data_IF_212687402772
#
_entry.id   IF_212687402772
#
_cell.length_a   1.000
_cell.length_b   1.000
_cell.length_c   1.000
_cell.angle_alpha   90.00
_cell.angle_beta   90.00
_cell.angle_gamma   90.00
#
_symmetry.space_group_name_H-M   'P 1'
#
loop_
_entity.id
_entity.type
_entity.pdbx_description
1 polymer ?
#
# COMPACT_ATOMS: atom_id res chain seq x y z
N UNK A 1 -10.22 -4.72 -14.15
CA UNK A 1 -9.06 -3.72 -14.11
C UNK A 1 -9.17 -2.95 -12.61
N UNK A 2 -8.24 -3.08 -12.01
CA UNK A 2 -8.26 -2.08 -11.09
C UNK A 2 -7.42 -0.93 -12.51
N UNK A 3 -7.42 0.46 -12.07
CA UNK A 3 -7.26 1.57 -13.01
C UNK A 3 -6.01 1.84 -12.41
N UNK A 4 -4.59 1.46 -13.40
CA UNK A 4 -3.52 1.93 -13.15
C UNK A 4 -2.99 2.96 -12.89
N UNK A 5 -4.14 3.86 -13.39
CA UNK A 5 -3.29 5.47 -13.27
C UNK A 5 -4.55 6.19 -12.14
N UNK A 6 -4.91 5.21 -11.05
CA UNK A 6 -5.50 5.70 -9.94
C UNK A 6 -4.42 5.74 -8.76
N UNK A 7 -3.91 7.07 -7.94
CA UNK A 7 -2.96 6.72 -6.97
C UNK A 7 -3.76 6.66 -5.79
N UNK A 8 -3.04 5.56 -5.18
CA UNK A 8 -3.53 4.67 -4.18
C UNK A 8 -2.78 5.40 -2.57
N UNK A 9 -3.11 6.16 -1.78
CA UNK A 9 -2.38 6.97 -0.50
C UNK A 9 -3.09 5.74 0.22
N UNK A 10 -3.92 5.75 1.07
CA UNK A 10 -4.58 5.04 2.22
C UNK A 10 -4.89 3.77 1.68
N UNK A 11 -4.40 2.72 2.72
CA UNK A 11 -4.94 1.42 2.82
C UNK A 11 -5.41 0.99 4.46
N UNK A 12 -6.43 0.59 4.36
CA UNK A 12 -7.24 0.45 5.53
C UNK A 12 -7.20 -1.44 5.71
N UNK A 13 -6.82 -1.58 7.47
CA UNK A 13 -7.12 -2.79 7.80
C UNK A 13 -8.10 -3.06 8.42
N UNK A 14 -9.19 -3.96 8.38
CA UNK A 14 -10.33 -4.33 8.98
C UNK A 14 -10.14 -5.85 9.40
N UNK A 15 -11.17 -6.45 10.57
CA UNK A 15 -11.07 -7.50 10.69
C UNK A 15 -12.78 -7.95 10.02
N UNK A 16 -12.58 -9.42 9.27
CA UNK A 16 -13.53 -9.92 8.62
C UNK A 16 -15.16 -9.95 9.08
N UNK A 17 -14.63 -9.84 10.09
CA UNK A 17 -16.42 -10.71 11.26
C UNK A 17 -16.96 -9.61 11.99
N UNK A 18 -16.21 -8.86 11.49
CA UNK A 18 -17.00 -7.27 12.14
C UNK A 18 -18.14 -6.06 11.37
N UNK A 19 -19.28 -6.29 11.18
CA UNK A 19 -20.06 -5.45 10.01
C UNK A 19 -20.18 -4.39 10.52
N UNK A 20 -19.75 -4.05 11.46
CA UNK A 20 -19.51 -2.26 11.85
C UNK A 20 -18.47 -1.62 11.51
N UNK A 21 -17.25 -2.45 11.89
CA UNK A 21 -16.00 -2.08 11.49
C UNK A 21 -15.81 -1.93 9.32
N UNK A 22 -16.45 -2.77 9.20
CA UNK A 22 -16.72 -2.65 7.48
C UNK A 22 -17.30 -1.01 6.98
N UNK A 23 -18.62 -1.40 7.74
CA UNK A 23 -19.26 -0.22 7.82
C UNK A 23 -18.44 0.96 7.67
N UNK A 24 -17.56 1.56 9.19
CA UNK A 24 -16.74 2.06 9.10
C UNK A 24 -16.09 2.75 8.53
N UNK A 25 -15.00 1.49 7.72
CA UNK A 25 -13.84 1.68 6.96
C UNK A 25 -14.55 2.24 5.63
N UNK A 26 -15.15 1.88 5.29
CA UNK A 26 -16.39 2.08 4.01
C UNK A 26 -16.58 3.57 4.21
N UNK A 27 -17.02 4.25 5.53
CA UNK A 27 -17.57 5.62 5.16
C UNK A 27 -16.28 6.19 5.16
N UNK A 28 -14.82 6.22 5.75
CA UNK A 28 -14.08 6.72 5.48
C UNK A 28 -13.31 7.02 4.48
N UNK A 29 -14.22 6.05 3.15
CA UNK A 29 -13.65 6.39 1.92
C UNK A 29 -11.96 6.12 1.98
N UNK A 30 -11.22 5.16 2.74
CA UNK A 30 -9.50 5.07 1.69
C UNK A 30 -9.49 4.30 0.55
N UNK A 31 -8.58 4.40 -0.17
CA UNK A 31 -8.43 4.34 -1.68
C UNK A 31 -8.45 2.59 -1.46
N UNK A 32 -8.13 1.74 -0.35
CA UNK A 32 -8.53 0.45 -0.28
C UNK A 32 -8.94 -0.04 1.14
N UNK A 33 -9.81 -1.12 0.97
CA UNK A 33 -10.06 -2.04 2.05
C UNK A 33 -8.96 -3.01 2.33
N UNK A 34 -8.29 -3.45 3.25
CA UNK A 34 -7.89 -4.86 3.29
C UNK A 34 -8.55 -5.38 4.35
N UNK A 35 -9.50 -6.83 3.71
CA UNK A 35 -10.61 -6.72 4.98
C UNK A 35 -8.96 -8.08 5.29
N UNK A 36 -8.88 -8.39 6.49
CA UNK A 36 -7.80 -9.22 7.06
C UNK A 36 -8.54 -10.45 7.41
N UNK A 37 -7.87 -11.76 7.02
CA UNK A 37 -8.14 -13.08 7.18
C UNK A 37 -7.43 -13.56 8.14
N UNK A 38 -6.32 -13.04 8.42
CA UNK A 38 -4.83 -13.51 9.18
C UNK A 38 -5.04 -13.22 10.32
N UNK A 39 -4.12 -12.16 11.16
CA UNK A 39 -3.79 -11.69 12.21
C UNK A 39 -4.73 -10.62 12.95
N UNK A 40 -6.17 -10.06 12.20
CA UNK A 40 -7.29 -9.88 12.69
C UNK A 40 -8.61 -10.90 12.11
N UNK A 41 -8.38 -11.80 12.17
CA UNK A 41 -9.10 -12.31 12.33
C UNK A 41 -8.84 -13.97 12.74
N UNK A 42 -9.60 -14.57 14.20
CA UNK A 42 -9.07 -15.50 15.07
C UNK A 42 -9.43 -17.14 14.21
N UNK A 43 -8.36 -17.81 14.94
CA UNK A 43 -8.47 -19.01 13.48
C UNK A 43 -10.06 -19.30 13.59
N UNK A 44 -10.51 -19.47 15.17
CA UNK A 44 -11.61 -19.91 14.85
C UNK A 44 -13.05 -19.16 14.68
N UNK A 45 -12.82 -18.23 14.33
CA UNK A 45 -13.63 -17.29 13.48
C UNK A 45 -13.58 -17.15 11.78
N UNK A 46 -12.27 -17.54 11.53
CA UNK A 46 -11.85 -17.51 10.10
C UNK A 46 -13.38 -18.41 9.27
N UNK A 47 -13.99 -18.93 9.53
CA UNK A 47 -14.72 -19.92 8.69
C UNK A 47 -16.35 -19.00 8.47
N UNK A 48 -16.73 -18.29 9.32
CA UNK A 48 -17.34 -17.03 9.63
C UNK A 48 -17.03 -16.29 8.88
N UNK A 49 -15.67 -15.51 8.85
CA UNK A 49 -14.76 -14.36 8.44
C UNK A 49 -15.06 -14.61 6.67
N UNK A 50 -15.23 -15.98 5.85
CA UNK A 50 -14.83 -16.55 4.77
C UNK A 50 -16.57 -16.51 4.48
N UNK A 51 -17.44 -16.45 4.93
CA UNK A 51 -18.89 -16.61 4.93
C UNK A 51 -19.40 -15.18 4.74
N UNK A 52 -18.92 -14.32 5.69
CA UNK A 52 -18.93 -12.81 5.72
C UNK A 52 -18.26 -11.96 3.78
N UNK A 53 -17.48 -12.58 3.94
CA UNK A 53 -16.92 -12.20 2.77
C UNK A 53 -17.84 -10.89 1.53
N UNK A 54 -18.50 -11.81 0.76
CA UNK A 54 -19.08 -11.55 -0.05
C UNK A 54 -19.76 -10.61 0.43
N UNK A 55 -20.58 -10.32 1.60
CA UNK A 55 -21.56 -9.16 2.18
C UNK A 55 -20.90 -7.78 2.40
N UNK A 56 -19.50 -8.39 2.69
CA UNK A 56 -18.30 -7.31 3.46
C UNK A 56 -17.42 -6.19 1.71
N UNK A 57 -17.01 -7.25 0.74
CA UNK A 57 -16.70 -6.44 -0.27
C UNK A 57 -17.74 -5.55 -0.74
N UNK A 58 -18.99 -6.21 -0.95
CA UNK A 58 -20.04 -5.83 -1.46
C UNK A 58 -19.99 -4.05 -0.45
N UNK A 59 -19.87 -3.76 0.56
CA UNK A 59 -20.56 -2.49 1.42
C UNK A 59 -19.22 -2.00 0.89
N UNK A 60 -18.04 -2.39 0.59
CA UNK A 60 -16.72 -1.37 0.24
C UNK A 60 -16.79 -1.24 -1.34
N UNK A 61 -17.27 -2.11 -1.91
CA UNK A 61 -17.11 -1.81 -3.49
C UNK A 61 -18.13 -0.34 -3.90
N UNK A 62 -20.06 -0.86 -3.38
CA UNK A 62 -20.63 0.47 -3.05
C UNK A 62 -20.10 1.61 -2.71
N UNK A 63 -19.01 1.86 -1.81
CA UNK A 63 -18.88 3.14 -1.56
C UNK A 63 -17.56 3.65 -2.61
N UNK A 64 -17.08 2.66 -3.36
CA UNK A 64 -16.32 3.28 -4.04
C UNK A 64 -14.90 2.97 -4.08
N UNK A 65 -14.75 2.14 -2.96
CA UNK A 65 -13.31 2.09 -2.31
C UNK A 65 -13.01 0.17 -3.11
N UNK A 66 -11.39 0.42 -3.07
CA UNK A 66 -11.10 -0.73 -3.72
C UNK A 66 -11.25 -2.30 -2.29
N UNK A 67 -11.75 -3.17 -2.82
CA UNK A 67 -11.86 -4.48 -1.91
C UNK A 67 -10.78 -5.71 -2.28
N UNK A 68 -9.76 -5.28 -1.16
CA UNK A 68 -8.46 -6.52 -0.91
C UNK A 68 -8.96 -7.47 0.13
N UNK A 69 -8.05 -8.60 -0.27
CA UNK A 69 -8.70 -9.68 1.34
C UNK A 69 -6.92 -9.87 0.95
N UNK A 70 -6.68 -9.99 2.34
CA UNK A 70 -5.32 -10.12 2.67
C UNK A 70 -5.61 -12.01 3.61
N UNK A 71 -5.48 -12.83 2.77
CA UNK A 71 -5.26 -14.26 3.24
C UNK A 71 -3.94 -14.99 4.13
N UNK A 72 -4.30 -15.77 4.59
CA UNK A 72 -3.39 -16.51 5.21
C UNK A 72 -2.47 -16.85 4.42
N UNK A 73 -1.30 -17.11 5.54
CA UNK A 73 0.18 -17.63 4.17
C UNK A 73 0.28 -18.99 3.90
N UNK A 74 1.44 -18.61 2.91
CA UNK A 74 1.23 -20.01 1.94
C UNK A 74 1.80 -21.16 3.10
N UNK A 75 1.26 -22.27 2.40
CA UNK A 75 1.71 -23.57 3.15
C UNK A 75 0.79 -23.76 4.77
N UNK A 76 -0.04 -23.16 4.74
CA UNK A 76 -1.26 -22.95 5.90
C UNK A 76 -2.33 -23.73 5.41
N UNK A 77 -3.09 -24.58 6.53
CA UNK A 77 -4.65 -24.54 5.97
C UNK A 77 -5.47 -24.19 5.31
N UNK A 78 -5.60 -22.91 6.10
CA UNK A 78 -6.59 -21.62 6.15
C UNK A 78 -6.19 -21.33 4.35
N UNK A 79 -5.22 -21.16 3.71
CA UNK A 79 -4.47 -20.44 2.67
C UNK A 79 -5.41 -20.68 1.25
N UNK A 80 -5.99 -21.96 0.90
CA UNK A 80 -6.71 -22.18 -0.53
C UNK A 80 -7.91 -21.80 0.25
N UNK A 81 -8.30 -22.17 1.12
CA UNK A 81 -9.71 -21.78 1.63
C UNK A 81 -10.30 -20.47 1.57
N UNK A 82 -9.35 -19.28 2.07
CA UNK A 82 -9.09 -17.79 2.13
C UNK A 82 -9.49 -17.72 0.56
N UNK A 83 -8.32 -18.00 0.15
CA UNK A 83 -8.42 -17.65 -1.38
C UNK A 83 -9.70 -18.16 -2.21
N UNK A 84 -10.16 -19.02 -2.35
CA UNK A 84 -11.12 -19.44 -2.79
C UNK A 84 -12.49 -18.81 -2.61
N UNK A 85 -12.61 -18.21 -1.04
CA UNK A 85 -13.81 -17.54 -0.74
C UNK A 85 -13.36 -15.87 -1.43
N UNK A 86 -12.13 -15.42 -0.87
CA UNK A 86 -11.93 -14.19 -1.74
C UNK A 86 -12.28 -13.89 -2.98
N UNK A 87 -12.03 -15.13 -3.92
CA UNK A 87 -12.25 -15.06 -5.25
C UNK A 87 -13.51 -15.09 -5.70
N UNK A 88 -14.02 -15.54 -4.79
CA UNK A 88 -15.84 -15.98 -5.13
C UNK A 88 -16.86 -15.24 -4.55
N UNK A 89 -16.48 -14.16 -3.19
CA UNK A 89 -16.60 -13.06 -3.26
C UNK A 89 -16.23 -11.42 -3.91
N UNK A 90 -15.38 -12.41 -5.01
CA UNK A 90 -15.51 -10.72 -6.31
C UNK A 90 -13.94 -9.64 -5.37
N UNK A 91 -12.79 -10.24 -4.61
CA UNK A 91 -11.78 -9.23 -4.59
C UNK A 91 -11.27 -8.52 -5.99
N UNK A 92 -10.83 -7.99 -5.45
CA UNK A 92 -10.14 -7.47 -6.81
C UNK A 92 -8.32 -7.25 -6.74
N UNK A 93 -8.15 -7.17 -5.08
CA UNK A 93 -6.74 -7.09 -4.48
C UNK A 93 -6.70 -8.58 -3.42
N UNK A 94 -5.31 -9.22 -4.15
CA UNK A 94 -4.94 -10.18 -3.08
C UNK A 94 -3.72 -9.95 -2.39
N UNK A 95 -3.64 -9.89 -0.88
CA UNK A 95 -2.96 -9.31 -0.21
C UNK A 95 -2.27 -10.90 0.36
N UNK A 96 -0.50 -11.01 0.52
CA UNK A 96 0.05 -12.38 0.48
C UNK A 96 1.11 -11.72 1.98
N UNK A 97 0.36 -12.14 3.13
CA UNK A 97 1.57 -12.11 4.24
C UNK A 97 2.85 -12.88 3.93
N UNK A 98 3.27 -12.49 4.70
CA UNK A 98 4.98 -13.10 5.17
C UNK A 98 5.87 -13.30 3.67
N UNK A 99 5.47 -12.24 3.06
CA UNK A 99 5.92 -12.83 1.52
C UNK A 99 7.33 -13.01 1.53
N UNK A 100 8.28 -14.47 0.94
CA UNK A 100 9.48 -14.50 1.21
C UNK A 100 10.61 -14.84 0.13
N UNK A 101 9.61 -14.77 -1.33
CA UNK A 101 10.28 -15.43 -2.50
C UNK A 101 9.45 -15.07 -2.95
N UNK A 102 10.12 -14.87 -5.10
CA UNK A 102 9.20 -14.79 -5.84
C UNK A 102 7.85 -15.77 -6.34
N UNK A 103 8.80 -17.47 -5.64
CA UNK A 103 8.23 -18.84 -6.19
C UNK A 103 6.55 -18.26 -5.41
N UNK A 104 6.15 -18.07 -4.14
CA UNK A 104 5.29 -18.18 -3.31
C UNK A 104 4.09 -17.07 -4.41
N UNK A 105 4.45 -16.07 -4.82
CA UNK A 105 3.52 -15.19 -5.86
C UNK A 105 3.26 -15.53 -6.95
N UNK A 106 4.07 -16.75 -7.66
CA UNK A 106 3.76 -17.27 -8.75
C UNK A 106 3.08 -18.38 -8.42
N UNK A 107 3.24 -19.02 -7.56
CA UNK A 107 2.36 -20.16 -6.86
C UNK A 107 1.02 -19.76 -6.91
N UNK A 108 1.04 -18.44 -6.03
CA UNK A 108 -0.45 -17.90 -5.68
C UNK A 108 -1.18 -17.16 -6.83
N UNK A 109 -0.44 -16.72 -8.05
CA UNK A 109 -1.01 -16.29 -9.43
C UNK A 109 -1.52 -17.58 -9.86
N UNK A 110 -0.87 -18.94 -9.96
CA UNK A 110 -1.22 -20.26 -10.57
C UNK A 110 -2.61 -20.45 -9.76
N UNK A 111 -2.57 -20.19 -8.73
CA UNK A 111 -3.69 -20.84 -7.92
C UNK A 111 -5.21 -19.80 -7.98
N UNK A 112 -4.73 -18.40 -8.46
CA UNK A 112 -5.78 -17.73 -9.04
C UNK A 112 -6.35 -18.27 -10.51
N UNK A 113 -5.61 -18.89 -11.13
CA UNK A 113 -5.82 -19.56 -12.33
C UNK A 113 -6.50 -20.58 -12.69
N UNK A 114 -5.94 -21.48 -11.45
CA UNK A 114 -6.93 -22.63 -11.42
C UNK A 114 -8.67 -22.45 -10.76
N UNK A 115 -8.42 -21.42 -9.71
CA UNK A 115 -9.94 -21.25 -9.04
C UNK A 115 -10.76 -20.43 -9.51
N UNK A 116 -10.09 -19.58 -10.52
CA UNK A 116 -10.99 -18.14 -11.22
C UNK A 116 -11.84 -18.66 -12.21
N UNK A 117 -13.27 -18.29 -12.45
CA UNK A 117 -13.77 -18.93 -13.59
C UNK A 117 -13.48 -18.48 -15.08
N UNK A 118 -13.79 -19.03 -16.09
CA UNK A 118 -13.87 -18.22 -17.20
C UNK A 118 -14.62 -16.54 -17.22
N UNK A 119 -13.71 -15.62 -17.65
CA UNK A 119 -14.18 -14.32 -17.53
C UNK A 119 -14.45 -14.01 -16.52
N UNK A 120 -13.83 -14.22 -15.48
CA UNK A 120 -13.81 -12.65 -14.20
C UNK A 120 -12.23 -12.39 -14.44
N UNK A 121 -12.34 -10.98 -14.01
CA UNK A 121 -11.18 -10.65 -13.88
C UNK A 121 -10.31 -10.88 -12.99
N UNK A 122 -8.72 -10.87 -13.34
CA UNK A 122 -8.33 -11.74 -12.06
C UNK A 122 -7.87 -10.15 -11.33
N UNK A 123 -7.68 -11.04 -9.81
CA UNK A 123 -7.24 -9.78 -8.59
C UNK A 123 -6.00 -9.12 -8.71
N UNK A 124 -5.42 -8.10 -8.55
CA UNK A 124 -3.90 -7.96 -8.70
C UNK A 124 -3.29 -8.28 -7.52
N UNK A 125 -1.98 -8.61 -7.22
CA UNK A 125 -1.26 -9.26 -5.92
C UNK A 125 -1.18 -7.31 -5.08
N UNK A 126 -1.08 -7.66 -3.81
CA UNK A 126 -0.28 -7.33 -2.95
C UNK A 126 0.59 -7.74 -1.97
N UNK A 127 1.93 -7.91 -2.43
CA UNK A 127 2.77 -9.07 -1.22
C UNK A 127 3.16 -7.92 0.15
N UNK A 128 3.01 -8.89 1.74
CA UNK A 128 3.71 -8.13 2.39
C UNK A 128 4.90 -8.60 3.23
N UNK A 129 5.82 -7.85 2.91
CA UNK A 129 7.32 -8.08 3.18
C UNK A 129 7.04 -7.41 4.88
N UNK A 130 7.09 -8.07 5.59
CA UNK A 130 6.89 -8.54 7.09
C UNK A 130 8.03 -9.44 7.92
N UNK A 131 9.08 -10.06 7.03
CA UNK A 131 10.22 -10.94 8.01
C UNK A 131 11.53 -10.19 7.21
N UNK A 132 12.45 -10.49 8.24
CA UNK A 132 13.85 -10.29 8.17
C UNK A 132 13.85 -10.68 6.60
N UNK A 133 13.94 -12.16 6.26
CA UNK A 133 14.16 -12.73 5.20
C UNK A 133 13.26 -12.23 3.75
N UNK A 134 12.29 -11.96 4.14
CA UNK A 134 11.47 -11.16 2.85
C UNK A 134 12.05 -9.81 2.52
N UNK A 135 12.27 -9.22 3.75
CA UNK A 135 12.95 -7.93 3.53
C UNK A 135 14.71 -7.85 2.08
N UNK A 136 15.25 -8.79 3.48
CA UNK A 136 16.54 -8.88 2.25
C UNK A 136 16.26 -9.05 0.60
N UNK A 137 15.14 -10.08 0.66
CA UNK A 137 15.04 -10.97 -0.85
C UNK A 137 14.09 -9.53 -1.62
N UNK A 138 13.71 -8.52 -1.27
CA UNK A 138 12.15 -7.72 -1.37
C UNK A 138 12.73 -7.17 -3.14
N UNK A 139 13.90 -6.85 -3.32
CA UNK A 139 14.35 -6.51 -4.96
C UNK A 139 14.00 -7.56 -6.10
N UNK A 140 14.32 -8.66 -5.02
CA UNK A 140 13.93 -10.06 -6.28
C UNK A 140 12.79 -10.31 -6.31
N UNK A 141 12.21 -10.51 -5.42
CA UNK A 141 10.94 -10.69 -5.24
C UNK A 141 10.07 -9.93 -5.95
N UNK A 142 9.98 -8.52 -6.01
CA UNK A 142 9.70 -7.85 -7.01
C UNK A 142 9.72 -7.43 -8.02
N UNK A 143 11.10 -7.77 -8.83
CA UNK A 143 11.33 -8.24 -10.14
C UNK A 143 10.62 -9.11 -10.99
N UNK A 144 10.52 -10.14 -10.05
CA UNK A 144 10.46 -11.73 -10.54
C UNK A 144 8.71 -11.64 -10.51
N UNK A 145 8.44 -11.13 -9.81
CA UNK A 145 6.13 -11.28 -9.54
C UNK A 145 6.02 -10.89 -10.64
N UNK A 146 5.01 -11.32 -10.73
CA UNK A 146 3.67 -11.11 -11.74
C UNK A 146 3.16 -9.73 -11.05
N UNK A 147 1.96 -9.35 -12.07
CA UNK A 147 1.20 -7.94 -12.09
C UNK A 147 1.27 -7.77 -10.40
N UNK A 148 1.95 -6.47 -10.09
CA UNK A 148 1.41 -5.87 -8.62
C UNK A 148 0.56 -4.72 -8.70
N UNK A 149 -0.24 -4.38 -7.78
CA UNK A 149 -0.86 -3.12 -7.03
C UNK A 149 0.07 -2.12 -6.50
N UNK A 150 1.36 -3.24 -6.35
CA UNK A 150 1.80 -2.55 -4.73
C UNK A 150 2.78 -3.21 -4.39
N UNK A 151 3.44 -2.66 -2.81
CA UNK A 151 4.02 -3.74 -1.80
C UNK A 151 4.07 -3.27 -0.61
N UNK A 152 3.76 -4.21 0.37
CA UNK A 152 3.19 -3.22 1.83
C UNK A 152 4.22 -3.80 2.92
N UNK A 153 4.94 -3.29 3.73
CA UNK A 153 6.05 -3.26 4.44
C UNK A 153 4.64 -3.26 6.01
N UNK A 154 4.73 -4.06 6.90
CA UNK A 154 4.14 -4.92 7.92
C UNK A 154 5.35 -4.19 9.73
N UNK A 155 4.72 -3.67 10.46
CA UNK A 155 5.68 -2.99 11.39
C UNK A 155 5.75 -4.23 12.84
N UNK A 156 4.77 -5.25 13.01
CA UNK A 156 5.00 -6.05 14.05
C UNK A 156 4.96 -7.11 13.24
N UNK A 157 5.35 -7.92 12.82
CA UNK A 157 5.64 -9.07 12.28
C UNK A 157 6.99 -8.75 12.33
N UNK A 158 7.49 -7.75 11.23
CA UNK A 158 9.04 -7.21 11.38
C UNK A 158 9.78 -6.93 12.24
N UNK A 159 9.24 -6.65 13.76
CA UNK A 159 10.08 -6.49 14.81
C UNK A 159 10.05 -7.85 15.64
N UNK A 160 8.93 -8.51 15.39
CA UNK A 160 8.98 -9.92 15.98
C UNK A 160 10.36 -10.18 14.90
N UNK A 161 10.37 -10.29 13.58
CA UNK A 161 11.78 -11.19 12.77
C UNK A 161 12.83 -10.45 13.15
N UNK A 162 13.10 -9.29 13.59
CA UNK A 162 14.09 -8.98 14.11
C UNK A 162 14.53 -8.80 15.15
N UNK A 163 13.79 -9.62 16.53
CA UNK A 163 13.65 -10.17 18.11
C UNK A 163 14.06 -8.46 18.74
N UNK A 164 13.35 -7.34 18.29
CA UNK A 164 13.04 -5.96 18.70
C UNK A 164 12.23 -5.72 19.51
N UNK A 165 12.22 -4.40 20.85
CA UNK A 165 11.03 -4.44 20.91
C UNK A 165 10.27 -3.28 20.36
N UNK A 166 9.04 -2.83 20.24
CA UNK A 166 8.55 -2.17 19.69
C UNK A 166 8.04 -0.90 20.23
N UNK A 167 8.29 0.33 19.79
CA UNK A 167 7.97 1.84 20.30
C UNK A 167 7.41 2.71 19.20
N UNK A 168 6.66 3.99 19.82
CA UNK A 168 5.95 4.53 19.19
C UNK A 168 6.73 5.36 18.34
N UNK A 169 8.24 5.66 17.95
CA UNK A 169 9.13 6.01 17.06
C UNK A 169 9.41 5.40 15.90
N UNK A 170 9.13 3.95 16.43
CA UNK A 170 9.49 3.12 15.18
C UNK A 170 10.95 2.21 15.24
N UNK A 171 12.11 3.19 16.21
CA UNK A 171 13.14 2.46 16.11
C UNK A 171 13.63 1.56 15.74
N UNK A 172 13.27 0.51 15.93
CA UNK A 172 14.10 -0.89 15.69
C UNK A 172 13.17 -1.16 13.80
N UNK A 173 12.34 -0.60 13.09
CA UNK A 173 11.98 -0.91 11.58
C UNK A 173 12.56 0.33 11.09
N UNK A 174 12.92 1.41 11.53
CA UNK A 174 13.59 2.33 10.87
C UNK A 174 14.57 2.16 9.54
N UNK A 175 15.45 1.55 10.02
CA UNK A 175 15.93 1.05 8.77
C UNK A 175 15.31 -0.52 8.19
N UNK A 176 14.42 -0.81 8.13
CA UNK A 176 13.87 -1.86 7.46
C UNK A 176 12.82 -0.79 6.49
N UNK A 177 12.60 -0.18 7.00
CA UNK A 177 11.16 1.08 6.15
C UNK A 177 12.00 1.94 5.27
N UNK A 178 13.47 2.38 5.25
CA UNK A 178 14.23 3.13 4.50
C UNK A 178 14.61 1.94 3.31
N UNK A 179 15.42 0.75 3.66
CA UNK A 179 15.81 -0.10 2.57
C UNK A 179 14.70 -0.96 1.84
N UNK A 180 13.37 -0.80 1.98
CA UNK A 180 12.47 -1.15 1.56
C UNK A 180 11.74 -0.33 0.70
N UNK A 181 11.64 0.68 1.36
CA UNK A 181 11.19 1.77 0.15
C UNK A 181 12.40 2.04 -0.72
N UNK A 182 13.34 1.89 -0.90
CA UNK A 182 14.87 2.12 -1.95
C UNK A 182 14.71 0.74 -2.70
N UNK A 183 14.15 -0.29 -2.29
CA UNK A 183 13.86 -1.67 -2.62
C UNK A 183 12.50 -2.05 -3.85
N UNK A 184 11.57 -1.10 -3.37
CA UNK A 184 10.63 -0.92 -4.37
C UNK A 184 11.08 0.04 -5.14
N UNK A 185 11.21 1.22 -4.90
CA UNK A 185 11.60 2.26 -5.82
C UNK A 185 12.11 1.65 -6.85
N UNK A 186 13.44 0.97 -6.58
CA UNK A 186 14.58 -0.02 -8.06
C UNK A 186 13.66 -0.95 -8.33
N UNK A 187 12.58 -1.70 -7.81
CA UNK A 187 12.22 -2.66 -8.64
C UNK A 187 10.74 -2.08 -9.68
N UNK A 188 10.44 -0.52 -9.34
CA UNK A 188 9.22 -0.03 -10.21
C UNK A 188 7.81 -0.05 -9.65
N UNK A 189 7.84 -0.63 -7.85
CA UNK A 189 6.53 -0.72 -7.61
C UNK A 189 6.43 0.23 -6.48
N UNK A 190 4.97 0.26 -5.82
CA UNK A 190 4.92 1.79 -5.31
C UNK A 190 4.70 0.85 -4.23
N UNK A 191 5.62 1.11 -2.96
CA UNK A 191 5.69 0.99 -1.49
C UNK A 191 4.66 1.76 -0.75
N UNK A 192 3.99 0.62 -0.10
CA UNK A 192 2.44 1.19 0.92
C UNK A 192 3.69 0.96 2.50
N UNK A 193 3.62 1.83 3.12
CA UNK A 193 4.23 1.85 4.62
C UNK A 193 3.26 1.40 5.58
N UNK A 194 4.19 0.92 6.86
CA UNK A 194 3.21 0.05 7.58
C UNK A 194 2.15 1.25 8.31
N UNK A 195 1.44 0.44 9.23
CA UNK A 195 0.33 1.18 9.65
C UNK A 195 0.77 1.90 11.15
N UNK A 196 0.75 2.35 11.86
CA UNK A 196 0.59 3.69 13.08
C UNK A 196 -0.36 2.72 13.95
N UNK A 197 0.21 1.72 14.72
CA UNK A 197 -0.60 0.54 15.16
C UNK A 197 -0.63 1.33 17.06
N UNK A 198 -0.11 2.49 17.63
CA UNK A 198 -0.42 2.73 18.83
C UNK A 198 -1.68 3.99 18.53
N UNK A 199 -2.21 4.39 19.81
CA UNK A 199 -3.69 5.19 20.02
C UNK A 199 -3.92 6.93 19.67
N UNK A 200 -2.74 7.16 19.90
CA UNK A 200 -2.23 8.57 19.90
C UNK A 200 -2.47 9.32 18.59
N UNK A 201 -3.02 10.50 18.35
CA UNK A 201 -3.14 11.11 17.02
C UNK A 201 -1.60 12.09 16.72
N UNK A 202 -1.29 12.65 17.79
CA UNK A 202 0.43 13.06 17.78
C UNK A 202 1.48 12.20 16.81
N UNK A 203 1.56 11.05 17.70
CA UNK A 203 2.37 9.96 17.12
C UNK A 203 2.24 9.21 15.48
N UNK A 204 1.03 9.31 14.82
CA UNK A 204 0.31 9.04 13.75
C UNK A 204 0.94 10.50 12.92
N UNK A 205 0.75 11.61 13.28
CA UNK A 205 1.00 12.90 12.41
C UNK A 205 2.71 12.51 12.00
N UNK A 206 3.38 12.75 13.61
CA UNK A 206 5.14 12.77 13.12
C UNK A 206 6.00 11.63 12.31
N UNK A 207 5.17 10.40 12.69
CA UNK A 207 5.27 9.08 11.76
C UNK A 207 4.98 9.34 10.41
N UNK A 208 3.61 9.61 10.01
CA UNK A 208 3.29 9.52 8.77
C UNK A 208 4.32 10.94 8.12
N UNK A 209 4.52 12.17 9.09
CA UNK A 209 5.68 13.00 8.04
C UNK A 209 6.51 12.54 7.74
N UNK A 210 7.18 11.78 9.00
CA UNK A 210 8.63 10.83 8.84
C UNK A 210 8.64 9.97 7.05
N UNK A 211 7.27 9.29 7.18
CA UNK A 211 6.80 8.37 5.93
C UNK A 211 7.23 9.21 4.73
N UNK A 212 6.50 11.07 4.74
CA UNK A 212 6.26 11.74 3.82
C UNK A 212 8.06 11.87 3.22
N UNK A 213 8.52 12.08 4.21
CA UNK A 213 10.13 12.95 4.19
C UNK A 213 11.31 11.77 3.55
N UNK A 214 10.91 10.54 3.83
CA UNK A 214 11.34 9.09 3.56
C UNK A 214 10.91 9.03 1.82
N UNK A 215 10.61 9.63 1.33
CA UNK A 215 9.75 9.38 0.09
C UNK A 215 8.22 8.69 -0.14
N UNK A 216 7.53 8.29 1.24
CA UNK A 216 6.69 7.19 0.85
C UNK A 216 4.82 8.00 0.54
N UNK A 217 4.45 7.79 -0.39
CA UNK A 217 3.05 8.08 -1.00
C UNK A 217 2.08 7.45 -0.45
N UNK A 218 2.05 6.32 0.06
CA UNK A 218 1.37 5.05 0.49
C UNK A 218 1.73 4.71 1.44
N UNK A 219 0.18 4.61 2.99
CA UNK A 219 0.60 4.20 4.19
C UNK A 219 -0.49 3.62 4.41
N UNK A 220 -0.20 2.29 5.03
CA UNK A 220 -1.64 1.26 5.83
C UNK A 220 -2.09 2.10 7.05
N UNK A 221 -3.05 2.20 7.53
CA UNK A 221 -3.61 2.16 8.59
C UNK A 221 -4.32 0.81 9.54
N UNK A 222 -4.34 0.96 10.46
CA UNK A 222 -4.79 0.23 11.71
C UNK A 222 -6.62 0.93 12.13
N UNK A 223 -6.89 1.66 11.71
CA UNK A 223 -8.01 2.48 12.21
C UNK A 223 -8.21 3.39 11.32
N UNK A 224 -10.18 3.31 11.18
CA UNK A 224 -10.78 4.09 9.99
C UNK A 224 -10.70 5.60 10.52
N UNK A 225 -10.45 6.24 11.63
CA UNK A 225 -10.26 8.01 12.32
C UNK A 225 -8.81 8.43 11.66
N UNK A 226 -7.61 7.09 11.33
CA UNK A 226 -6.21 7.69 10.59
C UNK A 226 -6.70 7.98 9.35
N UNK A 227 -7.43 7.81 8.50
CA UNK A 227 -7.51 7.57 7.00
C UNK A 227 -7.39 9.32 7.16
N UNK A 228 -7.99 9.83 7.13
CA UNK A 228 -8.31 11.79 7.12
C UNK A 228 -6.35 11.97 7.46
N UNK A 229 -5.98 12.01 8.16
CA UNK A 229 -4.68 12.42 8.81
C UNK A 229 -3.77 12.02 8.16
N UNK A 230 -3.70 10.58 7.68
CA UNK A 230 -2.65 10.34 6.75
C UNK A 230 -2.78 10.77 5.16
N UNK A 231 -3.74 11.11 4.48
CA UNK A 231 -4.54 11.76 3.52
C UNK A 231 -3.79 13.46 3.73
N UNK A 232 -4.41 13.91 4.72
CA UNK A 232 -3.77 15.17 4.76
C UNK A 232 -2.29 15.73 4.71
N UNK A 233 -1.78 14.61 5.05
CA UNK A 233 -0.13 14.44 5.22
C UNK A 233 0.77 14.20 4.31
N UNK A 234 0.12 13.00 3.35
CA UNK A 234 0.59 12.34 2.04
C UNK A 234 0.38 12.73 1.14
N UNK A 235 -0.94 13.31 0.86
CA UNK A 235 -1.33 13.88 -0.40
C UNK A 235 -0.69 15.27 -0.92
N UNK A 236 -0.05 15.85 -2.20
CA UNK A 236 0.65 17.39 -2.42
C UNK A 236 -0.79 17.94 -2.27
N UNK A 237 -0.55 19.39 -1.35
CA UNK A 237 -1.08 20.36 -0.89
C UNK A 237 -1.17 21.21 -2.31
N UNK A 238 -1.84 22.25 -2.08
CA UNK A 238 -1.98 23.40 -3.42
C UNK A 238 -0.60 24.08 -3.89
N UNK A 239 -0.06 24.52 -2.17
CA UNK A 239 1.61 24.43 -2.05
C UNK A 239 2.43 24.39 -2.61
N UNK A 240 2.67 22.28 -2.59
CA UNK A 240 3.27 21.84 -2.77
C UNK A 240 3.26 22.04 -4.61
N UNK A 241 2.33 21.86 -5.19
CA UNK A 241 1.18 21.83 -6.45
C UNK A 241 1.79 23.07 -6.96
N UNK A 242 1.95 24.43 -6.83
CA UNK A 242 1.57 25.31 -7.46
C UNK A 242 3.34 25.68 -7.63
N UNK A 243 4.10 25.11 -6.33
CA UNK A 243 5.39 25.19 -6.24
C UNK A 243 6.19 24.13 -7.44
N UNK A 244 5.84 23.07 -7.82
CA UNK A 244 6.15 21.96 -8.63
C UNK A 244 6.10 22.54 -10.15
N UNK A 245 4.60 23.34 -10.42
CA UNK A 245 4.43 23.97 -11.74
C UNK A 245 5.54 25.28 -11.89
N UNK A 246 5.32 25.82 -11.20
CA UNK A 246 6.50 26.49 -11.59
C UNK A 246 8.20 26.02 -11.62
N UNK A 247 8.41 25.04 -10.78
CA UNK A 247 9.60 24.52 -11.40
C UNK A 247 9.62 24.30 -12.58
N UNK A 248 8.32 23.30 -12.60
CA UNK A 248 8.37 22.68 -14.11
C UNK A 248 8.58 23.70 -15.39
N UNK A 249 7.70 25.01 -14.93
CA UNK A 249 7.54 26.05 -16.29
C UNK A 249 9.04 26.47 -16.39
N UNK A 250 9.74 26.82 -15.51
CA UNK A 250 10.84 27.74 -15.27
C UNK A 250 11.85 26.82 -15.91
N UNK A 251 12.06 25.48 -15.47
CA UNK A 251 13.08 24.82 -16.29
C UNK A 251 12.67 24.64 -17.71
N UNK A 252 11.70 24.14 -18.40
CA UNK A 252 11.30 24.01 -19.61
C UNK A 252 11.52 25.33 -20.25
N UNK A 253 11.18 26.54 -19.61
CA UNK A 253 11.97 27.51 -20.27
C UNK A 253 13.10 27.85 -20.60
N UNK A 254 13.51 27.53 -19.57
CA UNK A 254 15.61 27.49 -19.96
C UNK A 254 15.84 26.36 -20.43
N UNK A 255 15.50 25.30 -20.32
CA UNK A 255 16.08 24.35 -21.68
C UNK A 255 15.51 24.92 -23.21
N UNK A 256 14.45 25.69 -23.42
CA UNK A 256 14.52 26.24 -25.04
C UNK A 256 15.39 27.68 -25.00
N UNK A 257 16.01 28.23 -24.35
CA UNK A 257 17.06 28.60 -24.14
C UNK A 257 18.51 28.16 -24.04
N UNK A 258 18.81 27.16 -23.94
CA UNK A 258 19.74 26.07 -23.86
C UNK A 258 20.72 26.09 -22.71
N UNK A 259 19.83 26.50 -21.44
CA UNK A 259 20.43 26.05 -20.07
C UNK A 259 19.59 24.99 -19.72
N UNK A 260 20.68 23.51 -18.94
CA UNK A 260 20.20 23.10 -18.22
C UNK A 260 19.87 23.44 -16.77
N UNK A 261 20.21 24.32 -16.54
CA UNK A 261 19.87 24.55 -15.07
C UNK A 261 19.14 26.25 -15.20
N UNK A 262 18.40 26.50 -13.88
CA UNK A 262 17.66 27.83 -13.30
C UNK A 262 17.37 27.73 -11.87
N UNK A 263 17.62 29.15 -11.23
CA UNK A 263 17.08 28.91 -9.84
C UNK A 263 15.69 29.76 -10.28
N UNK A 264 14.86 28.87 -9.31
CA UNK A 264 13.44 29.56 -8.58
C UNK A 264 13.69 29.74 -7.17
N UNK A 265 13.04 30.43 -6.42
CA UNK A 265 12.72 30.67 -5.35
C UNK A 265 13.88 30.59 -4.46
N UNK A 266 14.87 30.65 -4.90
CA UNK A 266 16.60 30.53 -4.20
C UNK A 266 16.97 28.82 -4.43
N UNK A 267 16.42 28.60 -5.18
CA UNK A 267 17.02 26.72 -5.25
C UNK A 267 17.19 26.82 -6.84
N UNK A 268 18.55 26.46 -6.85
CA UNK A 268 19.30 25.90 -8.08
C UNK A 268 18.42 24.42 -8.64
N UNK A 269 17.18 24.33 -9.66
CA UNK A 269 16.70 23.68 -10.15
C UNK A 269 17.33 22.77 -11.70
N UNK A 270 17.80 21.97 -11.86
CA UNK A 270 18.72 20.77 -12.38
C UNK A 270 17.45 20.07 -12.82
N UNK A 271 17.65 18.76 -13.85
CA UNK A 271 16.84 17.60 -14.18
C UNK A 271 16.27 16.89 -13.42
N UNK A 272 17.19 16.55 -12.06
CA UNK A 272 16.41 15.44 -10.90
C UNK A 272 15.24 16.45 -10.27
N UNK A 273 15.41 17.63 -9.79
CA UNK A 273 14.18 18.66 -9.36
C UNK A 273 13.13 18.71 -10.03
N UNK A 274 13.66 18.88 -11.58
CA UNK A 274 12.31 19.09 -12.57
C UNK A 274 11.29 17.58 -12.99
N UNK A 275 12.34 16.40 -12.77
CA UNK A 275 11.62 14.99 -12.75
C UNK A 275 10.82 15.02 -11.58
N UNK A 276 11.69 15.13 -10.35
CA UNK A 276 10.86 15.34 -9.21
C UNK A 276 8.92 15.86 -9.31
N UNK A 277 9.39 17.05 -9.69
CA UNK A 277 8.17 17.89 -10.14
C UNK A 277 7.32 17.27 -10.77
N UNK A 278 7.50 16.83 -11.65
CA UNK A 278 6.56 15.99 -12.77
C UNK A 278 5.59 14.92 -12.05
N UNK A 279 6.43 14.40 -11.35
CA UNK A 279 6.25 13.01 -10.31
C UNK A 279 5.17 13.61 -9.66
N UNK A 280 5.34 14.69 -9.25
CA UNK A 280 4.01 15.07 -7.68
C UNK A 280 3.22 15.57 -8.58
N UNK A 281 3.03 16.47 -9.78
CA UNK A 281 2.56 16.82 -10.80
C UNK A 281 1.21 15.62 -11.39
N UNK A 282 1.89 14.23 -11.87
CA UNK A 282 1.39 13.58 -12.17
C UNK A 282 0.29 12.74 -11.15
N UNK A 283 1.06 12.56 -9.84
CA UNK A 283 0.25 11.64 -8.92
C UNK A 283 -1.01 12.57 -8.16
N UNK A 284 -0.80 14.23 -8.52
CA UNK A 284 -1.99 14.97 -8.16
C UNK A 284 -3.07 14.77 -8.80
N UNK A 285 -2.52 14.70 -10.31
CA UNK A 285 -3.94 14.44 -11.32
C UNK A 285 -4.61 13.09 -10.90
N UNK A 286 -3.49 11.75 -10.52
CA UNK A 286 -4.32 10.90 -10.32
C UNK A 286 -5.11 10.71 -8.87
N UNK A 287 -5.12 11.38 -8.11
CA UNK A 287 -5.99 11.67 -6.54
C UNK A 287 -7.39 12.33 -7.22
N UNK A 288 -7.27 12.93 -8.46
CA UNK A 288 -8.48 13.64 -8.68
C UNK A 288 -9.97 13.50 -9.70
N UNK A 289 -8.84 11.61 -9.95
CA UNK A 289 -10.33 10.83 -10.72
C UNK A 289 -10.69 10.26 -9.47
#
# INVERSE_FOLDING_TARGET
MVDASRTLTTWLFVTSIDAAEIRAAADARPDCVIIDMEDFTPPHLREQGRQALTSSLKVITNAGVLPCVRINPTGTPDHALDLAAALSAGAQVIALPKTSSAAELHELNASMDRLGGKGQERPALLPNIETAEGLVNTYAILKQAPELIGCLIASEDMTTSLRAPRDPAGTAIRYARERFLLECRAAGVEPVDCPYTWSDTEGLVVETKTAKALGYHAKSAARADQIAVIREILEPNTAEIDHAERLVAAFEAAQRDGFDRVEVDCQIVERPSYLNALALLERSRGLRR
#
